data_IF_271536848188
#
_entry.id   IF_271536848188
#
_cell.length_a   1.000
_cell.length_b   1.000
_cell.length_c   1.000
_cell.angle_alpha   90.00
_cell.angle_beta   90.00
_cell.angle_gamma   90.00
#
_symmetry.space_group_name_H-M   'P 1'
#
loop_
_entity.id
_entity.type
_entity.pdbx_description
1 polymer ?
#
# COMPACT_ATOMS: atom_id res chain seq x y z
N UNK A 1 20.76 5.93 -5.34
CA UNK A 1 21.14 6.51 -6.40
C UNK A 1 19.93 7.01 -7.37
N UNK A 2 19.68 7.73 -8.09
CA UNK A 2 18.50 8.28 -8.84
C UNK A 2 18.21 7.50 -9.76
N UNK A 3 17.03 7.27 -9.99
CA UNK A 3 16.15 6.25 -10.90
C UNK A 3 16.91 6.66 -12.67
N UNK A 4 17.47 8.06 -12.72
CA UNK A 4 17.76 8.36 -14.21
C UNK A 4 19.56 7.41 -14.21
N UNK A 5 20.03 7.42 -12.63
CA UNK A 5 21.32 7.24 -12.73
C UNK A 5 20.88 5.27 -13.18
N UNK A 6 20.41 4.78 -12.55
CA UNK A 6 19.53 3.50 -12.67
C UNK A 6 19.79 3.36 -14.17
N UNK A 7 18.42 3.93 -14.55
CA UNK A 7 18.74 3.45 -16.02
C UNK A 7 19.77 3.70 -17.32
N UNK A 8 20.77 4.66 -16.89
CA UNK A 8 21.89 4.86 -17.74
C UNK A 8 23.06 3.60 -17.57
N UNK A 9 22.98 2.73 -15.97
CA UNK A 9 23.51 1.90 -16.09
C UNK A 9 23.21 0.60 -16.17
N UNK A 10 21.84 0.76 -16.37
CA UNK A 10 21.25 -0.52 -16.92
C UNK A 10 20.68 -0.69 -18.58
N UNK A 11 21.19 0.46 -19.47
CA UNK A 11 20.89 0.34 -21.10
C UNK A 11 22.12 0.67 -21.46
N UNK A 12 21.93 0.31 -22.70
CA UNK A 12 22.78 0.09 -23.96
C UNK A 12 23.37 -0.91 -23.55
N UNK A 13 24.95 -0.59 -23.65
CA UNK A 13 26.25 -1.10 -22.77
C UNK A 13 26.05 -1.96 -21.55
N UNK A 14 25.19 -1.19 -21.09
CA UNK A 14 24.57 -1.89 -19.51
C UNK A 14 23.65 -2.57 -19.81
N UNK A 15 22.98 -3.41 -20.55
CA UNK A 15 21.93 -4.32 -20.68
C UNK A 15 22.65 -5.65 -20.20
N UNK A 16 23.92 -5.94 -20.42
CA UNK A 16 24.40 -7.37 -19.45
C UNK A 16 24.11 -7.35 -18.32
N UNK A 17 24.38 -6.19 -17.33
CA UNK A 17 24.00 -5.84 -16.03
C UNK A 17 22.80 -6.20 -15.38
N UNK A 18 21.80 -5.86 -15.79
CA UNK A 18 20.34 -6.32 -15.84
C UNK A 18 20.37 -7.75 -15.36
N UNK A 19 21.13 -8.58 -15.92
CA UNK A 19 21.14 -10.12 -15.80
C UNK A 19 21.83 -10.51 -13.97
N UNK A 20 22.70 -9.59 -13.74
CA UNK A 20 23.05 -9.76 -12.02
C UNK A 20 22.14 -8.93 -11.23
N UNK A 21 21.23 -8.18 -11.36
CA UNK A 21 20.60 -7.17 -10.73
C UNK A 21 19.16 -8.54 -10.20
N UNK A 22 19.56 -9.12 -8.93
CA UNK A 22 18.31 -9.63 -8.09
C UNK A 22 17.28 -9.31 -7.29
N UNK A 23 18.05 -8.08 -6.72
CA UNK A 23 17.25 -7.10 -5.76
C UNK A 23 17.29 -5.78 -5.87
N UNK A 24 16.05 -5.22 -6.44
CA UNK A 24 16.66 -3.74 -6.16
C UNK A 24 15.48 -3.16 -5.15
N UNK A 25 16.14 -2.44 -4.67
CA UNK A 25 15.19 -1.69 -3.02
C UNK A 25 14.85 0.20 -4.04
N UNK A 26 13.87 0.53 -4.17
CA UNK A 26 13.57 1.47 -4.26
C UNK A 26 12.77 2.64 -3.31
N UNK A 27 13.12 3.45 -3.03
CA UNK A 27 12.63 4.63 -2.00
C UNK A 27 12.20 5.90 -2.55
N UNK A 28 11.14 5.70 -3.11
CA UNK A 28 10.12 7.02 -3.49
C UNK A 28 10.61 7.83 -2.27
N UNK A 29 10.99 9.41 -2.77
CA UNK A 29 10.97 10.07 -1.76
C UNK A 29 10.02 11.26 -2.26
N UNK A 30 9.21 11.55 -1.65
CA UNK A 30 8.18 12.80 -1.53
C UNK A 30 8.55 13.84 -0.33
N UNK A 31 8.03 15.25 -0.75
CA UNK A 31 8.27 16.02 -0.23
C UNK A 31 8.03 16.00 1.32
N UNK A 32 6.76 15.74 1.89
CA UNK A 32 6.58 15.45 3.43
C UNK A 32 6.21 14.05 3.67
N UNK A 33 6.79 13.83 5.05
CA UNK A 33 6.51 12.90 6.01
C UNK A 33 5.47 13.63 6.81
N UNK A 34 4.12 13.27 6.39
CA UNK A 34 2.65 13.62 6.79
C UNK A 34 2.91 13.00 8.04
N UNK A 35 2.89 13.50 9.18
CA UNK A 35 3.24 12.58 10.77
C UNK A 35 1.27 12.87 11.11
N UNK A 36 0.57 12.65 10.01
CA UNK A 36 -1.39 12.81 10.95
C UNK A 36 -1.57 12.19 11.66
N UNK A 37 -0.67 10.87 12.63
CA UNK A 37 -1.21 9.98 13.51
C UNK A 37 -0.79 11.15 14.82
N UNK A 38 -0.42 12.47 14.88
CA UNK A 38 -0.09 12.69 16.40
C UNK A 38 -1.09 14.26 15.89
N UNK A 39 -1.77 14.62 15.01
CA UNK A 39 -2.31 16.14 14.69
C UNK A 39 -3.82 16.15 14.72
N UNK A 40 -4.76 16.90 14.84
CA UNK A 40 -5.94 16.81 15.11
C UNK A 40 -6.45 18.40 14.28
N UNK A 41 -7.64 17.89 13.62
CA UNK A 41 -8.02 18.71 13.09
C UNK A 41 -8.81 20.10 13.64
N UNK A 42 -8.73 21.43 12.48
CA UNK A 42 -9.47 22.52 13.25
C UNK A 42 -10.24 22.88 12.37
N UNK A 43 -11.35 24.17 12.19
CA UNK A 43 -12.40 24.80 11.40
C UNK A 43 -11.87 24.70 10.31
N UNK A 44 -12.25 23.89 9.19
CA UNK A 44 -11.30 24.53 7.98
C UNK A 44 -10.42 23.00 7.04
N UNK A 45 -10.45 22.02 8.07
CA UNK A 45 -10.04 20.82 7.52
C UNK A 45 -10.25 20.45 6.42
N UNK A 46 -9.48 20.50 5.21
CA UNK A 46 -10.20 19.61 4.11
C UNK A 46 -9.24 17.88 3.84
N UNK A 47 -9.79 17.22 3.64
CA UNK A 47 -8.76 16.13 3.29
C UNK A 47 -8.25 15.93 2.11
N UNK A 48 -8.51 16.69 0.77
CA UNK A 48 -7.84 16.52 -0.06
C UNK A 48 -7.56 18.52 -0.27
N UNK A 49 -5.84 18.10 0.08
CA UNK A 49 -4.96 19.49 -0.02
C UNK A 49 -3.91 19.47 -0.82
N UNK A 50 -3.09 19.98 -0.89
CA UNK A 50 -2.11 20.74 -1.79
C UNK A 50 -1.02 19.44 -1.39
N UNK A 51 -0.58 19.66 -0.12
CA UNK A 51 0.46 18.75 0.51
C UNK A 51 0.33 17.46 0.40
N UNK A 52 -1.16 16.35 0.49
CA UNK A 52 -1.22 15.13 0.20
C UNK A 52 -0.78 15.22 -1.47
N UNK A 53 -1.92 16.11 -2.16
CA UNK A 53 -1.94 16.19 -3.84
C UNK A 53 -0.21 16.26 -4.22
N UNK A 54 0.95 16.69 -3.89
CA UNK A 54 1.49 16.90 -4.59
C UNK A 54 3.07 15.59 -4.09
N UNK A 55 2.35 15.21 -2.97
CA UNK A 55 2.81 13.58 -2.63
C UNK A 55 2.27 12.52 -3.16
N UNK A 56 0.98 13.02 -3.24
CA UNK A 56 0.20 11.60 -4.40
C UNK A 56 1.03 11.90 -5.60
N UNK A 57 1.17 13.11 -6.44
CA UNK A 57 1.32 12.95 -7.71
C UNK A 57 2.97 12.76 -7.76
N UNK A 58 4.11 13.17 -7.09
CA UNK A 58 5.39 12.43 -6.67
C UNK A 58 5.86 11.38 -6.81
N UNK A 59 4.69 10.70 -5.94
CA UNK A 59 4.33 9.01 -5.70
C UNK A 59 4.03 8.27 -6.98
N UNK A 60 2.96 8.73 -7.92
CA UNK A 60 2.51 8.15 -8.98
C UNK A 60 3.58 8.69 -10.06
N UNK A 61 4.34 9.72 -9.78
CA UNK A 61 5.47 9.88 -11.15
C UNK A 61 6.53 8.85 -10.57
N UNK A 62 6.99 8.30 -9.73
CA UNK A 62 8.02 7.97 -9.61
C UNK A 62 7.89 6.28 -9.73
N UNK A 63 6.37 5.64 -9.60
CA UNK A 63 5.95 4.38 -9.66
C UNK A 63 5.97 4.41 -11.36
N UNK A 64 5.57 5.47 -11.78
CA UNK A 64 5.60 5.40 -13.70
C UNK A 64 6.89 5.25 -13.92
N UNK A 65 7.78 5.94 -13.55
CA UNK A 65 8.93 5.82 -14.36
C UNK A 65 9.80 4.80 -14.27
N UNK A 66 9.82 4.21 -12.71
CA UNK A 66 10.17 2.54 -12.02
C UNK A 66 9.55 1.43 -13.47
N UNK A 67 8.29 1.76 -13.42
CA UNK A 67 7.42 0.70 -13.89
C UNK A 67 8.06 0.67 -15.60
N UNK A 68 8.09 2.06 -16.35
CA UNK A 68 8.71 2.20 -17.86
C UNK A 68 10.38 2.07 -18.00
N UNK A 69 11.14 1.70 -17.46
CA UNK A 69 12.36 1.49 -17.16
C UNK A 69 12.39 -0.31 -16.99
N UNK A 70 11.59 -0.90 -16.28
CA UNK A 70 11.57 -2.51 -16.08
C UNK A 70 10.24 -2.86 -17.36
N UNK A 71 9.74 -1.83 -18.06
CA UNK A 71 9.02 -2.76 -19.00
C UNK A 71 9.80 -3.66 -19.78
N UNK A 72 11.15 -3.00 -20.09
CA UNK A 72 11.72 -3.87 -21.26
C UNK A 72 12.90 -5.07 -20.90
N UNK A 73 12.66 -5.13 -19.45
CA UNK A 73 13.44 -6.40 -18.64
C UNK A 73 12.90 -7.20 -18.90
N UNK A 74 13.73 -8.53 -19.32
CA UNK A 74 13.69 -9.72 -20.03
C UNK A 74 13.02 -10.75 -18.50
N UNK A 75 12.03 -11.21 -18.89
CA UNK A 75 11.07 -11.99 -17.88
C UNK A 75 11.61 -12.98 -17.01
N UNK A 76 12.78 -13.50 -17.55
CA UNK A 76 13.23 -14.48 -17.24
C UNK A 76 14.73 -14.00 -15.85
N UNK A 77 14.60 -12.48 -15.53
CA UNK A 77 15.41 -12.08 -14.77
C UNK A 77 14.85 -12.37 -13.13
N UNK A 78 13.03 -12.59 -13.40
CA UNK A 78 12.81 -12.55 -11.66
C UNK A 78 13.89 -11.90 -10.72
N UNK A 79 12.81 -10.58 -10.90
CA UNK A 79 13.59 -9.57 -9.73
C UNK A 79 12.25 -9.33 -8.71
N UNK A 80 13.30 -9.30 -7.66
CA UNK A 80 12.59 -9.01 -6.64
C UNK A 80 12.82 -7.33 -6.16
N UNK A 81 11.55 -6.65 -5.80
CA UNK A 81 11.47 -5.47 -5.70
C UNK A 81 11.06 -5.16 -4.02
N UNK A 82 12.04 -3.98 -3.84
CA UNK A 82 11.49 -3.84 -1.91
C UNK A 82 11.09 -1.92 -2.69
N UNK A 83 9.39 -1.64 -2.10
CA UNK A 83 9.63 -0.52 -2.09
C UNK A 83 8.86 0.13 -0.92
N UNK A 84 9.59 1.69 -0.35
CA UNK A 84 9.15 2.41 0.41
C UNK A 84 8.86 3.79 0.32
N UNK A 85 8.05 4.41 0.82
CA UNK A 85 8.28 5.51 0.25
C UNK A 85 8.82 6.04 1.72
N UNK A 86 9.26 7.16 1.72
CA UNK A 86 10.41 8.32 2.44
C UNK A 86 10.05 9.72 2.30
N UNK A 87 9.08 10.88 3.00
CA UNK A 87 8.98 11.94 3.52
C UNK A 87 10.41 12.63 3.46
N UNK A 88 11.17 13.58 2.92
CA UNK A 88 12.01 14.48 3.11
C UNK A 88 12.50 15.16 3.79
N UNK A 89 11.18 15.62 4.22
CA UNK A 89 10.69 17.30 5.45
C UNK A 89 9.33 16.42 6.36
N UNK A 90 9.35 16.83 7.49
CA UNK A 90 7.99 17.07 8.78
C UNK A 90 7.56 17.87 7.96
N UNK A 91 6.19 17.46 7.12
CA UNK A 91 5.23 17.78 6.55
C UNK A 91 3.98 18.21 8.08
N UNK A 92 3.09 19.34 7.65
CA UNK A 92 2.72 20.18 9.01
C UNK A 92 1.13 20.15 7.91
N UNK A 93 -0.07 19.31 8.47
CA UNK A 93 -1.04 19.26 7.02
C UNK A 93 -1.94 20.21 7.85
N UNK A 94 -2.34 21.18 6.78
CA UNK A 94 -2.90 22.73 6.78
C UNK A 94 -4.73 22.42 7.79
N UNK A 95 -4.87 23.44 8.64
CA UNK A 95 -5.95 23.33 9.43
C UNK A 95 -5.60 21.86 10.17
N UNK A 96 -4.39 21.78 10.83
CA UNK A 96 -4.19 20.66 11.99
C UNK A 96 -3.42 21.00 12.83
N UNK A 97 -3.57 20.95 14.09
CA UNK A 97 -2.37 21.33 15.34
C UNK A 97 -1.86 19.95 15.89
N UNK A 98 -0.77 20.13 16.15
CA UNK A 98 -0.08 18.94 16.96
C UNK A 98 -0.76 18.87 18.31
N UNK A 99 -0.99 17.39 18.90
CA UNK A 99 -1.76 17.00 20.02
C UNK A 99 -0.69 16.46 20.65
N UNK A 100 -0.16 16.72 21.94
CA UNK A 100 0.75 15.91 22.67
C UNK A 100 0.44 14.42 22.75
N UNK A 101 -0.84 14.52 23.23
CA UNK A 101 -1.20 13.09 23.73
C UNK A 101 -2.09 12.20 22.47
N UNK A 102 -1.76 12.51 21.62
CA UNK A 102 -2.19 12.14 19.90
C UNK A 102 -1.33 10.67 19.62
N UNK A 103 -0.08 11.47 20.02
CA UNK A 103 1.32 10.10 19.86
C UNK A 103 0.81 8.76 20.39
N UNK A 104 0.54 9.49 21.72
CA UNK A 104 0.44 8.16 22.82
C UNK A 104 -0.72 7.02 22.71
N UNK A 105 -1.74 7.37 22.18
CA UNK A 105 -2.81 6.44 21.35
C UNK A 105 -2.32 6.00 20.55
N UNK A 106 -0.52 5.81 19.96
CA UNK A 106 0.11 4.51 18.82
C UNK A 106 0.05 3.49 19.28
N UNK A 107 -0.15 3.20 20.60
CA UNK A 107 0.57 2.00 21.10
C UNK A 107 -0.33 1.21 21.76
N UNK A 108 -1.40 1.40 22.15
CA UNK A 108 -1.67 0.26 22.96
C UNK A 108 -3.53 -0.17 23.13
N UNK A 109 -3.31 -1.17 22.31
CA UNK A 109 -5.08 -1.69 21.67
C UNK A 109 -5.26 -3.22 21.90
N UNK A 110 -3.99 -3.88 22.26
CA UNK A 110 -4.07 -5.44 22.12
C UNK A 110 -2.51 -6.18 23.04
N UNK A 111 -1.54 -5.57 22.87
CA UNK A 111 -0.04 -5.67 23.66
C UNK A 111 0.50 -4.37 23.52
N UNK A 112 0.43 -3.07 23.48
CA UNK A 112 1.39 -2.18 23.82
C UNK A 112 2.17 -2.14 22.30
N UNK A 113 1.88 -2.70 21.38
CA UNK A 113 2.93 -3.21 19.86
C UNK A 113 1.95 -2.61 18.81
N UNK A 114 0.85 -2.38 18.86
CA UNK A 114 -0.09 -1.92 17.26
C UNK A 114 -0.04 -0.80 16.95
N UNK A 115 1.04 -0.39 16.06
CA UNK A 115 0.83 1.30 15.44
C UNK A 115 -0.09 1.98 15.28
N UNK A 116 -1.01 3.24 15.53
CA UNK A 116 -1.93 3.82 14.68
C UNK A 116 -1.32 3.68 13.73
N UNK A 117 -2.27 3.76 12.09
CA UNK A 117 -2.15 4.22 10.52
C UNK A 117 -1.88 5.63 10.95
N UNK A 118 -0.90 5.88 10.06
CA UNK A 118 -1.41 6.88 9.09
C UNK A 118 -2.94 7.10 8.42
N UNK A 119 -2.95 8.80 8.29
CA UNK A 119 -4.57 8.80 7.69
C UNK A 119 -3.33 9.07 6.00
N UNK A 120 -2.96 9.82 5.94
CA UNK A 120 -2.15 10.09 4.73
C UNK A 120 -1.17 8.84 4.48
N UNK A 121 -1.86 8.39 3.84
CA UNK A 121 -1.02 7.08 2.73
C UNK A 121 -1.03 7.72 1.00
N UNK A 122 0.16 7.56 0.49
CA UNK A 122 0.68 7.85 -0.97
C UNK A 122 -0.49 7.07 -1.91
N UNK A 123 -1.80 7.97 -3.11
CA UNK A 123 -2.24 6.58 -3.51
C UNK A 123 -2.13 7.46 -5.52
N UNK A 124 -2.54 6.70 -6.41
CA UNK A 124 -2.76 7.38 -7.43
C UNK A 124 -3.67 8.09 -7.44
N UNK A 125 -2.92 8.93 -8.62
CA UNK A 125 -4.53 10.29 -8.73
C UNK A 125 -5.45 9.68 -9.65
N UNK A 126 -6.47 9.44 -9.58
CA UNK A 126 -7.36 9.41 -10.62
C UNK A 126 -7.46 8.10 -11.24
N UNK A 127 -6.86 8.38 -12.84
CA UNK A 127 -6.22 7.48 -13.69
C UNK A 127 -5.22 6.88 -13.62
N UNK A 128 -3.82 7.44 -13.06
CA UNK A 128 -2.80 7.32 -12.62
C UNK A 128 -2.56 5.85 -13.23
N UNK A 129 -3.03 4.70 -12.27
CA UNK A 129 -2.58 3.39 -12.58
C UNK A 129 -2.81 2.74 -13.67
N UNK A 130 -3.81 3.25 -14.37
CA UNK A 130 -3.49 2.82 -15.73
C UNK A 130 -2.57 2.80 -16.84
N UNK A 131 -2.00 4.38 -16.63
CA UNK A 131 -0.51 4.65 -17.40
C UNK A 131 0.52 3.97 -17.08
N UNK A 132 0.33 2.88 -15.79
CA UNK A 132 1.23 1.59 -15.70
C UNK A 132 1.54 0.84 -16.62
N UNK A 133 2.45 0.19 -17.42
CA UNK A 133 3.12 -0.70 -18.33
C UNK A 133 2.83 -1.88 -17.32
N UNK A 134 2.82 -2.87 -18.15
CA UNK A 134 2.94 -4.23 -17.41
C UNK A 134 4.41 -4.90 -17.64
N UNK A 135 4.82 -5.47 -16.27
CA UNK A 135 5.95 -5.70 -16.00
C UNK A 135 6.17 -7.19 -15.60
N UNK A 136 6.64 -7.97 -17.04
CA UNK A 136 6.87 -9.74 -16.25
C UNK A 136 8.28 -9.46 -15.48
N UNK A 137 9.22 -8.74 -15.67
CA UNK A 137 10.23 -9.53 -15.19
C UNK A 137 10.17 -9.30 -13.60
N UNK A 138 9.23 -8.60 -12.59
CA UNK A 138 9.11 -9.00 -11.22
C UNK A 138 8.47 -10.30 -10.45
N UNK A 139 9.32 -11.16 -10.08
CA UNK A 139 9.20 -12.49 -9.44
C UNK A 139 8.54 -11.75 -8.08
N UNK A 140 9.28 -11.28 -6.76
CA UNK A 140 9.27 -10.83 -5.74
C UNK A 140 8.62 -9.29 -5.41
N UNK A 141 7.24 -8.97 -5.17
CA UNK A 141 7.32 -7.72 -4.92
C UNK A 141 7.08 -7.65 -2.97
N UNK A 142 7.71 -7.20 -2.72
CA UNK A 142 7.62 -6.10 -0.60
C UNK A 142 7.29 -4.69 -1.02
N UNK A 143 6.20 -4.44 0.06
CA UNK A 143 6.34 -3.21 0.62
C UNK A 143 6.29 -3.16 1.76
N UNK A 144 7.27 -2.04 1.87
CA UNK A 144 8.18 -1.97 3.77
C UNK A 144 7.14 -1.73 4.79
N UNK A 145 6.91 -2.93 5.48
CA UNK A 145 5.71 -2.78 6.49
C UNK A 145 6.50 -1.81 7.61
N UNK A 146 7.61 -0.98 7.87
CA UNK A 146 7.89 -0.15 8.72
C UNK A 146 7.41 1.08 8.63
N UNK A 147 6.84 1.43 6.91
CA UNK A 147 6.79 2.30 6.46
C UNK A 147 4.77 2.46 5.62
N UNK A 148 4.05 2.42 6.15
CA UNK A 148 2.92 2.30 5.74
C UNK A 148 2.31 3.49 5.12
N UNK A 149 3.46 3.74 4.12
CA UNK A 149 2.59 5.38 3.63
C UNK A 149 1.89 4.88 2.22
N UNK A 150 1.84 3.59 1.80
CA UNK A 150 1.34 3.36 0.70
C UNK A 150 0.12 2.54 0.76
N UNK A 151 -1.05 3.30 -0.05
CA UNK A 151 -2.75 3.03 0.04
C UNK A 151 -2.94 1.37 -0.53
N UNK A 152 -3.48 0.45 0.53
CA UNK A 152 -3.45 -0.80 0.19
C UNK A 152 -4.01 -1.19 -1.65
N UNK A 153 -4.72 -0.05 -1.77
CA UNK A 153 -5.56 -0.23 -2.89
C UNK A 153 -4.28 -0.07 -4.34
N UNK A 154 -3.36 1.15 -3.78
CA UNK A 154 -2.54 1.79 -4.93
C UNK A 154 -1.36 0.67 -4.71
N UNK A 155 -0.94 -0.29 -4.12
CA UNK A 155 0.09 -1.95 -3.95
C UNK A 155 -0.61 -2.17 -4.76
N UNK A 156 -2.07 -2.66 -4.73
CA UNK A 156 -2.62 -3.73 -5.41
C UNK A 156 -2.68 -3.15 -6.93
N UNK A 157 -3.31 -2.11 -7.12
CA UNK A 157 -2.53 -1.11 -8.68
C UNK A 157 -1.69 -1.42 -9.19
N UNK A 158 -0.43 -1.67 -8.68
CA UNK A 158 0.82 -1.35 -9.22
C UNK A 158 1.15 -3.20 -9.13
N UNK A 159 0.52 -4.25 -7.98
CA UNK A 159 0.96 -5.30 -8.27
C UNK A 159 -0.21 -6.24 -9.50
N UNK A 160 -1.24 -5.74 -9.98
CA UNK A 160 -1.97 -5.94 -11.03
C UNK A 160 -1.25 -5.55 -12.72
N UNK A 161 -0.14 -5.33 -12.46
CA UNK A 161 0.87 -4.61 -13.62
C UNK A 161 1.79 -5.64 -13.24
N UNK A 162 1.94 -6.93 -12.81
CA UNK A 162 3.24 -7.23 -12.64
C UNK A 162 2.36 -8.51 -12.77
N UNK A 163 2.92 -9.39 -13.78
CA UNK A 163 2.40 -10.55 -14.02
C UNK A 163 2.40 -11.83 -13.73
N UNK A 164 3.80 -11.95 -13.52
CA UNK A 164 4.53 -13.29 -13.28
C UNK A 164 5.20 -13.23 -11.43
N UNK A 165 4.43 -12.07 -10.79
CA UNK A 165 4.66 -12.18 -9.02
C UNK A 165 4.41 -13.37 -8.64
N UNK A 166 5.36 -14.23 -8.57
CA UNK A 166 4.73 -15.55 -7.21
C UNK A 166 5.12 -15.08 -5.99
N UNK A 167 5.41 -13.89 -5.35
CA UNK A 167 5.64 -13.94 -3.98
C UNK A 167 4.81 -12.26 -4.17
N UNK A 168 4.00 -12.17 -2.78
CA UNK A 168 4.08 -10.59 -2.48
C UNK A 168 4.20 -10.76 -1.05
N UNK A 169 4.98 -9.74 -0.40
CA UNK A 169 4.62 -9.22 0.73
C UNK A 169 4.00 -7.70 1.03
N UNK A 170 3.03 -7.78 1.99
CA UNK A 170 1.92 -6.49 2.26
C UNK A 170 1.65 -6.43 3.92
N UNK A 171 2.24 -4.88 4.30
CA UNK A 171 1.50 -4.76 5.26
C UNK A 171 0.22 -4.09 5.32
N UNK A 172 -1.01 -5.03 5.77
CA UNK A 172 -1.83 -4.12 6.13
C UNK A 172 -2.74 -3.95 7.27
N UNK A 173 -1.78 -3.86 8.41
CA UNK A 173 -1.82 -2.88 9.71
C UNK A 173 -2.90 -1.85 9.54
N UNK A 174 -4.30 -1.70 10.09
CA UNK A 174 -5.31 -0.97 9.50
C UNK A 174 -5.99 -0.43 10.72
N UNK A 175 -5.22 -0.59 11.69
CA UNK A 175 -5.57 0.18 12.98
C UNK A 175 -6.33 1.94 12.93
N UNK A 176 -7.32 2.20 12.88
CA UNK A 176 -7.71 3.26 12.67
C UNK A 176 -7.80 3.80 14.25
N UNK A 177 -7.46 4.98 14.65
CA UNK A 177 -8.05 5.66 15.55
C UNK A 177 -8.99 6.06 15.67
N UNK A 178 -10.10 5.80 16.71
CA UNK A 178 -11.41 6.12 16.76
C UNK A 178 -12.17 7.75 16.12
N UNK A 179 -11.06 8.35 16.36
CA UNK A 179 -11.10 9.81 16.27
C UNK A 179 -10.94 10.28 14.46
N UNK A 180 -9.71 9.34 14.22
CA UNK A 180 -9.86 9.41 12.85
C UNK A 180 -10.65 8.57 11.89
N UNK A 181 -11.80 7.74 12.57
CA UNK A 181 -12.93 6.90 11.53
C UNK A 181 -13.55 7.83 10.48
N UNK A 182 -13.74 9.00 10.70
CA UNK A 182 -14.81 9.94 10.17
C UNK A 182 -13.27 10.16 9.02
N UNK A 183 -12.37 10.61 8.90
CA UNK A 183 -11.18 10.83 8.10
C UNK A 183 -10.98 9.77 7.15
N UNK A 184 -10.63 8.34 7.20
CA UNK A 184 -10.39 7.64 6.54
C UNK A 184 -11.90 6.90 5.75
N UNK A 185 -12.74 7.29 6.28
CA UNK A 185 -14.16 7.04 5.81
C UNK A 185 -14.53 8.03 4.82
N UNK A 186 -14.54 9.27 4.88
CA UNK A 186 -14.43 10.24 4.08
C UNK A 186 -13.59 10.05 2.97
N UNK A 187 -12.29 9.58 3.15
CA UNK A 187 -11.35 9.60 1.95
C UNK A 187 -11.34 8.06 1.14
N UNK A 188 -11.85 7.09 1.93
CA UNK A 188 -12.89 6.31 0.53
C UNK A 188 -13.94 6.97 0.10
N UNK A 189 -15.04 7.29 0.55
CA UNK A 189 -15.72 8.03 -0.67
C UNK A 189 -15.84 8.75 -1.35
N UNK A 190 -14.72 9.51 -1.62
CA UNK A 190 -14.17 10.79 -2.34
C UNK A 190 -13.39 10.22 -3.92
N UNK A 191 -13.51 8.78 -3.96
CA UNK A 191 -13.43 8.64 -5.79
C UNK A 191 -14.99 7.36 -5.71
N UNK A 192 -15.36 7.33 -6.44
CA UNK A 192 -16.55 6.61 -7.18
C UNK A 192 -16.31 6.05 -8.65
N UNK A 193 -16.10 4.81 -8.53
CA UNK A 193 -17.09 3.58 -8.57
C UNK A 193 -17.04 2.44 -7.74
N UNK A 194 -16.14 2.74 -6.35
CA UNK A 194 -15.75 1.67 -6.01
C UNK A 194 -16.95 1.43 -4.34
N UNK A 195 -18.12 2.27 -4.52
CA UNK A 195 -19.21 2.30 -3.55
C UNK A 195 -20.04 1.22 -3.72
N UNK A 196 -19.41 0.48 -4.64
CA UNK A 196 -20.29 -1.07 -4.58
C UNK A 196 -19.48 -2.07 -4.20
N UNK A 197 -18.19 -1.80 -3.88
CA UNK A 197 -17.08 -2.67 -3.72
C UNK A 197 -16.45 -3.03 -2.13
N UNK A 198 -16.75 -1.90 -1.58
CA UNK A 198 -16.57 -2.06 -0.06
C UNK A 198 -17.45 -1.46 0.94
N UNK A 199 -18.27 -1.88 1.80
CA UNK A 199 -18.55 -1.16 2.88
C UNK A 199 -17.81 -0.95 3.88
N UNK A 200 -17.32 -0.25 4.64
CA UNK A 200 -16.69 0.29 5.71
C UNK A 200 -16.05 -1.24 6.89
N UNK A 201 -15.03 -1.77 6.60
CA UNK A 201 -14.44 -2.12 7.59
C UNK A 201 -15.30 -3.63 7.92
N UNK A 202 -15.88 -4.23 7.53
CA UNK A 202 -16.40 -5.38 7.18
C UNK A 202 -15.37 -6.11 6.93
N UNK A 203 -14.24 -6.18 6.36
CA UNK A 203 -13.94 -7.37 4.74
C UNK A 203 -12.62 -8.01 5.32
N UNK A 204 -13.47 -8.54 6.45
CA UNK A 204 -12.35 -9.99 6.34
C UNK A 204 -14.18 -10.86 6.48
N UNK A 205 -15.11 -10.32 6.39
CA UNK A 205 -16.25 -11.37 6.46
C UNK A 205 -18.07 -10.98 6.05
N UNK A 206 -17.58 -9.84 5.49
CA UNK A 206 -19.49 -9.42 5.35
C UNK A 206 -19.13 -8.52 3.66
N UNK A 207 -18.16 -8.53 2.79
CA UNK A 207 -18.43 -8.17 1.17
C UNK A 207 -17.10 -8.64 0.43
N UNK A 208 -17.81 -9.62 -0.63
CA UNK A 208 -16.73 -10.06 -0.90
C UNK A 208 -16.34 -10.02 -2.96
N UNK A 209 -16.37 -8.05 -2.40
CA UNK A 209 -16.02 -7.54 -3.94
C UNK A 209 -14.65 -6.89 -4.50
N UNK A 210 -13.55 -6.44 -3.61
CA UNK A 210 -12.41 -6.39 -4.30
C UNK A 210 -11.37 -6.91 -4.06
N UNK A 211 -10.23 -7.44 -2.76
CA UNK A 211 -9.30 -7.62 -2.72
C UNK A 211 -9.67 -9.27 -3.17
N UNK A 212 -10.70 -9.91 -2.67
CA UNK A 212 -10.97 -11.29 -3.92
C UNK A 212 -11.00 -11.14 -5.00
N UNK A 213 -11.50 -10.30 -5.85
CA UNK A 213 -11.33 -10.25 -7.00
C UNK A 213 -10.01 -10.40 -7.20
N UNK A 214 -9.09 -8.88 -6.87
CA UNK A 214 -7.70 -9.31 -6.93
C UNK A 214 -6.52 -9.52 -6.27
N UNK A 215 -7.01 -11.07 -5.60
CA UNK A 215 -6.20 -12.03 -5.12
C UNK A 215 -7.01 -13.18 -6.28
N UNK A 216 -8.03 -12.64 -6.70
CA UNK A 216 -8.71 -14.68 -7.34
C UNK A 216 -7.93 -14.11 -8.71
N UNK A 217 -7.53 -12.98 -9.47
CA UNK A 217 -6.79 -12.25 -10.51
C UNK A 217 -5.12 -12.81 -10.34
N UNK A 218 -4.97 -12.54 -9.27
CA UNK A 218 -3.92 -12.88 -8.64
C UNK A 218 -3.28 -14.60 -8.16
N UNK A 219 -4.33 -15.21 -7.93
CA UNK A 219 -3.90 -16.87 -7.44
C UNK A 219 -3.84 -17.55 -8.32
N UNK A 220 -3.88 -17.50 -9.84
CA UNK A 220 -3.19 -18.32 -11.07
C UNK A 220 -1.84 -18.40 -10.88
N UNK A 221 -0.89 -16.95 -10.28
CA UNK A 221 0.26 -16.80 -10.16
C UNK A 221 1.58 -16.80 -8.78
N UNK A 222 0.60 -16.32 -8.00
CA UNK A 222 0.99 -15.93 -6.53
C UNK A 222 0.65 -17.11 -5.79
N UNK A 223 1.93 -18.02 -5.60
CA UNK A 223 2.90 -18.59 -5.05
C UNK A 223 2.88 -18.66 -3.37
N UNK A 224 2.98 -17.48 -3.09
CA UNK A 224 3.10 -17.22 -1.86
C UNK A 224 2.37 -15.62 -1.45
N UNK A 225 1.66 -15.48 -0.61
CA UNK A 225 0.92 -14.85 0.08
C UNK A 225 1.04 -13.83 1.89
N UNK A 226 2.04 -13.08 1.79
CA UNK A 226 2.85 -12.64 3.23
C UNK A 226 2.06 -11.73 3.72
N UNK A 227 0.80 -11.37 4.81
CA UNK A 227 -0.02 -10.47 5.05
C UNK A 227 0.65 -10.23 6.54
N UNK A 228 1.09 -9.16 6.57
CA UNK A 228 1.92 -8.72 8.27
C UNK A 228 0.55 -7.63 8.69
N UNK A 229 0.14 -8.20 9.74
CA UNK A 229 -0.37 -7.05 11.05
C UNK A 229 -1.69 -6.75 10.52
N UNK A 230 -2.32 -7.92 10.27
CA UNK A 230 -3.55 -8.25 9.78
C UNK A 230 -4.59 -7.41 11.22
N UNK A 231 -5.44 -6.30 11.24
CA UNK A 231 -6.63 -6.07 12.09
C UNK A 231 -7.42 -7.12 11.76
N UNK A 232 -8.18 -7.85 12.31
CA UNK A 232 -9.33 -8.44 12.25
C UNK A 232 -10.02 -8.17 13.52
N UNK A 233 -11.34 -7.62 12.55
CA UNK A 233 -12.40 -6.74 13.00
C UNK A 233 -12.88 -7.07 14.37
N UNK A 234 -13.53 -6.39 15.56
CA UNK A 234 -13.72 -6.66 16.86
C UNK A 234 -14.57 -7.51 17.07
N UNK A 235 -15.22 -7.94 16.10
CA UNK A 235 -16.52 -8.59 16.55
C UNK A 235 -16.41 -10.32 15.62
N UNK A 236 -15.25 -10.08 15.64
CA UNK A 236 -14.54 -11.82 15.50
C UNK A 236 -14.29 -11.95 16.68
N UNK A 237 -14.11 -11.48 17.56
CA UNK A 237 -13.84 -12.13 18.87
C UNK A 237 -15.09 -12.53 19.68
N UNK A 238 -16.37 -11.70 19.34
CA UNK A 238 -17.52 -12.16 19.98
C UNK A 238 -18.68 -13.13 19.40
N UNK A 239 -18.08 -13.90 18.66
CA UNK A 239 -18.60 -15.76 17.74
C UNK A 239 -17.59 -16.73 18.53
N UNK A 240 -17.95 -17.33 18.62
CA UNK A 240 -16.72 -18.44 19.25
C UNK A 240 -17.14 -19.28 18.11
N UNK A 241 -16.18 -19.09 17.11
CA UNK A 241 -15.72 -20.16 16.01
C UNK A 241 -14.50 -20.61 16.66
N UNK A 242 -15.12 -22.47 16.40
CA UNK A 242 -13.48 -22.88 16.83
C UNK A 242 -12.76 -23.15 15.81
N UNK A 243 -11.24 -23.59 15.86
CA UNK A 243 -10.18 -23.96 15.31
C UNK A 243 -10.44 -24.92 14.17
N UNK A 244 -11.53 -25.47 14.16
CA UNK A 244 -11.94 -26.74 12.70
C UNK A 244 -12.55 -25.73 11.67
N UNK A 245 -13.16 -24.15 11.90
CA UNK A 245 -13.59 -23.55 10.67
C UNK A 245 -12.86 -22.85 9.92
N UNK A 246 -11.81 -22.73 10.15
CA UNK A 246 -10.68 -21.88 9.59
C UNK A 246 -9.80 -23.01 8.42
N UNK A 247 -10.23 -24.31 8.50
CA UNK A 247 -9.45 -25.05 7.92
C UNK A 247 -10.59 -25.62 6.40
N UNK A 248 -11.85 -25.21 6.48
CA UNK A 248 -12.57 -25.37 5.31
C UNK A 248 -12.25 -23.88 4.01
N UNK A 249 -12.17 -22.78 4.56
CA UNK A 249 -11.78 -22.31 3.80
C UNK A 249 -10.67 -21.88 2.64
N UNK A 250 -9.92 -23.02 3.09
CA UNK A 250 -8.69 -22.81 2.37
C UNK A 250 -8.63 -24.24 1.32
N UNK A 251 -9.51 -24.95 1.40
CA UNK A 251 -9.15 -26.78 0.82
C UNK A 251 -11.09 -26.48 0.42
N UNK A 252 -11.34 -25.89 -0.90
CA UNK A 252 -12.46 -26.04 -1.84
C UNK A 252 -12.81 -27.67 -1.76
N UNK A 253 -13.54 -28.10 -0.91
CA UNK A 253 -14.27 -29.46 -0.83
C UNK A 253 -15.08 -29.47 -0.08
N UNK A 254 -16.86 -28.81 -0.74
CA UNK A 254 -17.88 -30.11 -1.26
C UNK A 254 -18.49 -29.65 -1.84
#
# INVERSE_FOLDING_TARGET
>A
MPLSQFQGVTSGEGLARRAMIRHLKYHIVVLFDILDWQTRKEKGYALENHIRHNDDAAFQSAIIDLFNILTDWDLNLRLSVELALLGREVGEEPHTYDFDIAGDYRYDFKKGRTKAVPVYRAKFLENGASLLPDVPCIDHFCFAISSHHIWAGSAMQIIQRCTTVTKLVLGLDEYIRPDHIEYIQARRQDGEPWKEMMPGLNVLLSDNGCLSQNFRHLSLSLGELKIHQLSLAPDFYMRRVTPYQLRNLFTGLD
#
